data_IF_605444123066
#
_entry.id   IF_605444123066
#
_cell.length_a   1.000
_cell.length_b   1.000
_cell.length_c   1.000
_cell.angle_alpha   90.00
_cell.angle_beta   90.00
_cell.angle_gamma   90.00
#
_symmetry.space_group_name_H-M   'P 1'
#
loop_
_entity.id
_entity.type
_entity.pdbx_description
1 polymer ?
#
# COMPACT_ATOMS: atom_id res chain seq x y z
N UNK A 1 7.29 -21.67 23.68
CA UNK A 1 8.69 -20.41 23.21
C UNK A 1 7.38 -19.87 21.14
N UNK A 2 6.51 -19.68 21.27
CA UNK A 2 6.09 -19.57 19.83
C UNK A 2 5.48 -18.45 19.20
N UNK A 3 5.69 -17.75 19.82
CA UNK A 3 5.53 -16.00 19.17
C UNK A 3 7.01 -14.94 18.80
N UNK A 4 7.99 -15.58 18.97
CA UNK A 4 9.36 -15.03 18.30
C UNK A 4 9.50 -14.80 16.74
N UNK A 5 8.69 -15.67 15.91
CA UNK A 5 8.22 -15.65 14.67
C UNK A 5 7.66 -14.68 13.95
N UNK A 6 6.27 -14.11 14.73
CA UNK A 6 5.44 -13.07 14.17
C UNK A 6 6.16 -11.68 14.56
N UNK A 7 6.85 -11.39 15.31
CA UNK A 7 7.25 -10.27 15.84
C UNK A 7 8.41 -9.96 15.15
N UNK A 8 9.08 -10.46 14.41
CA UNK A 8 10.17 -10.41 13.50
C UNK A 8 9.98 -10.41 11.77
N UNK A 9 9.20 -10.71 11.89
CA UNK A 9 8.08 -10.48 9.93
C UNK A 9 7.79 -9.34 10.01
N UNK A 10 6.93 -8.49 10.74
CA UNK A 10 5.93 -7.06 10.63
C UNK A 10 7.36 -5.73 10.38
N UNK A 11 8.55 -5.85 11.73
CA UNK A 11 9.55 -5.17 11.04
C UNK A 11 10.56 -5.43 9.30
N UNK A 12 10.52 -6.60 9.33
CA UNK A 12 11.17 -7.07 8.09
C UNK A 12 10.21 -6.71 6.74
N UNK A 13 9.11 -6.80 7.10
CA UNK A 13 7.85 -6.10 5.91
C UNK A 13 8.07 -4.76 5.47
N UNK A 14 8.12 -3.74 6.63
CA UNK A 14 8.38 -2.56 7.29
C UNK A 14 9.84 -2.10 6.75
N UNK A 15 11.31 -2.93 6.90
CA UNK A 15 12.28 -2.47 5.88
C UNK A 15 12.16 -2.51 4.60
N UNK A 16 12.18 -3.83 4.42
CA UNK A 16 11.42 -3.78 2.54
C UNK A 16 11.13 -2.66 1.85
N UNK A 17 9.65 -2.37 2.61
CA UNK A 17 9.34 -1.54 2.10
C UNK A 17 10.10 0.02 2.12
N UNK A 18 10.68 -0.42 3.08
CA UNK A 18 11.98 1.11 2.81
C UNK A 18 12.69 1.05 1.70
N UNK A 19 13.46 -0.34 1.53
CA UNK A 19 14.19 0.13 0.66
C UNK A 19 13.81 -0.29 -1.02
N UNK A 20 12.60 -0.17 -1.29
CA UNK A 20 11.68 -0.22 -2.36
C UNK A 20 11.50 1.37 -2.65
N UNK A 21 11.91 1.96 -2.25
CA UNK A 21 12.35 3.42 -2.03
C UNK A 21 13.48 3.88 -3.22
N UNK A 22 14.45 2.98 -2.81
CA UNK A 22 15.90 2.98 -3.62
C UNK A 22 16.17 2.37 -4.83
N UNK A 23 15.20 1.73 -5.21
CA UNK A 23 15.26 0.99 -6.48
C UNK A 23 14.89 2.36 -7.26
N UNK A 24 15.57 2.40 -8.81
CA UNK A 24 15.23 3.52 -9.84
C UNK A 24 14.57 2.59 -10.48
N UNK A 25 13.11 2.77 -10.63
CA UNK A 25 11.55 2.23 -10.97
C UNK A 25 12.25 2.90 -12.71
N UNK A 26 12.63 2.23 -13.76
CA UNK A 26 12.06 3.16 -14.80
C UNK A 26 10.82 3.01 -15.43
N UNK A 27 10.10 4.46 -14.72
CA UNK A 27 8.83 4.81 -15.22
C UNK A 27 8.58 5.13 -16.88
N UNK A 28 7.32 3.93 -17.31
CA UNK A 28 7.24 4.74 -18.97
C UNK A 28 6.59 6.06 -18.73
N UNK A 29 6.89 6.79 -19.89
CA UNK A 29 6.70 7.90 -19.85
C UNK A 29 5.32 8.48 -20.26
N UNK A 30 5.32 9.84 -18.77
CA UNK A 30 4.04 10.52 -18.97
C UNK A 30 4.97 11.80 -18.08
N UNK A 31 4.91 13.00 -19.22
CA UNK A 31 5.07 14.01 -19.24
C UNK A 31 4.28 14.96 -18.40
N UNK A 32 4.48 15.75 -17.71
CA UNK A 32 5.71 16.93 -17.13
C UNK A 32 5.34 16.98 -15.68
N UNK A 33 5.79 15.63 -14.65
CA UNK A 33 5.57 16.27 -13.23
C UNK A 33 6.75 16.54 -12.78
N UNK A 34 7.15 17.29 -13.35
CA UNK A 34 8.04 18.18 -12.93
C UNK A 34 8.09 19.35 -12.81
N UNK A 35 7.18 20.06 -13.58
CA UNK A 35 7.06 21.64 -13.90
C UNK A 35 6.05 22.61 -12.56
N UNK A 36 5.52 21.37 -12.18
CA UNK A 36 4.52 22.28 -10.99
C UNK A 36 5.62 22.08 -9.62
N UNK A 37 6.80 22.27 -9.44
CA UNK A 37 7.35 21.93 -8.00
C UNK A 37 8.42 23.47 -8.26
N UNK A 38 8.57 24.19 -9.11
CA UNK A 38 9.41 25.16 -8.87
C UNK A 38 8.69 26.33 -8.66
N UNK A 39 7.81 26.36 -8.00
CA UNK A 39 6.94 27.65 -7.31
C UNK A 39 6.23 27.37 -6.08
N UNK A 40 6.23 26.27 -5.24
CA UNK A 40 5.89 25.60 -3.89
C UNK A 40 7.26 26.60 -3.26
N UNK A 41 6.93 26.91 -2.00
CA UNK A 41 7.78 27.46 -1.07
C UNK A 41 8.18 25.97 -0.43
N UNK A 42 9.42 25.95 -0.12
CA UNK A 42 9.99 24.56 0.42
C UNK A 42 9.45 23.74 1.64
N UNK A 43 8.66 24.96 2.17
CA UNK A 43 7.53 24.10 3.66
C UNK A 43 6.59 23.87 2.79
N UNK A 44 6.24 23.79 1.68
CA UNK A 44 5.03 23.48 0.89
C UNK A 44 5.42 21.95 0.46
N UNK A 45 6.24 22.06 0.10
CA UNK A 45 7.15 20.86 -0.48
C UNK A 45 7.14 19.61 -0.21
N UNK A 46 8.02 19.85 1.26
CA UNK A 46 7.98 18.89 2.42
C UNK A 46 6.07 18.84 3.23
N UNK A 47 5.73 19.97 3.53
CA UNK A 47 4.26 19.18 4.20
C UNK A 47 3.58 18.74 2.89
N UNK A 48 3.86 18.76 1.49
CA UNK A 48 3.21 17.49 0.67
C UNK A 48 3.66 16.41 0.65
N UNK A 49 5.03 16.11 0.59
CA UNK A 49 5.53 14.66 0.68
C UNK A 49 5.70 14.10 2.13
N UNK A 50 5.12 14.36 3.56
CA UNK A 50 5.01 13.93 4.43
C UNK A 50 3.84 13.85 4.80
N UNK A 51 2.85 14.01 4.03
CA UNK A 51 1.11 13.84 3.71
C UNK A 51 0.89 13.21 3.05
N UNK A 52 1.56 13.04 1.67
CA UNK A 52 1.57 11.26 0.94
C UNK A 52 1.96 10.16 1.52
N UNK A 53 3.44 10.51 1.87
CA UNK A 53 3.58 9.79 2.18
C UNK A 53 2.98 8.77 3.82
N UNK A 54 2.24 9.96 4.59
CA UNK A 54 1.68 9.05 5.69
C UNK A 54 0.34 8.14 5.13
N UNK A 55 -0.27 9.14 4.43
CA UNK A 55 -2.16 8.83 3.69
C UNK A 55 -1.48 7.14 3.13
N UNK A 56 -0.48 7.09 2.47
CA UNK A 56 -0.08 6.05 1.79
C UNK A 56 0.54 4.42 2.05
N UNK A 57 1.06 4.76 3.32
CA UNK A 57 1.96 4.17 4.55
C UNK A 57 0.49 3.76 5.96
N UNK A 58 -0.57 4.52 6.06
CA UNK A 58 -1.11 3.96 6.89
C UNK A 58 -2.34 3.09 6.15
N UNK A 59 -2.49 4.03 4.68
CA UNK A 59 -3.79 2.64 4.06
C UNK A 59 -2.83 1.66 4.01
N UNK A 60 -2.00 1.51 3.53
CA UNK A 60 -1.21 -0.22 2.76
C UNK A 60 -1.28 -0.74 3.85
N UNK A 61 -0.76 -0.17 5.29
CA UNK A 61 -0.76 -1.25 6.57
C UNK A 61 -2.30 -1.79 7.01
N UNK A 62 -3.32 -0.66 6.99
CA UNK A 62 -4.45 -1.11 7.26
C UNK A 62 -4.86 -1.93 5.89
N UNK A 63 -4.82 -2.15 4.67
CA UNK A 63 -5.16 -3.18 3.91
C UNK A 63 -4.48 -4.01 4.15
N UNK A 64 -3.09 -4.57 4.47
CA UNK A 64 -1.68 -5.71 4.68
C UNK A 64 -2.46 -6.84 5.77
N UNK A 65 -3.16 -5.39 6.50
CA UNK A 65 -3.87 -6.40 8.30
C UNK A 65 -4.85 -7.00 7.88
N UNK A 66 -6.19 -6.28 6.68
CA UNK A 66 -7.07 -6.77 6.70
C UNK A 66 -7.10 -8.17 5.72
N UNK A 67 -6.36 -7.80 4.57
CA UNK A 67 -6.17 -8.80 3.33
C UNK A 67 -5.48 -10.02 3.78
N UNK A 68 -4.59 -9.89 4.95
CA UNK A 68 -4.07 -11.28 5.90
C UNK A 68 -5.09 -12.36 6.16
N UNK A 69 -5.78 -11.75 7.11
CA UNK A 69 -6.52 -12.39 7.56
C UNK A 69 -7.79 -12.85 7.08
N UNK A 70 -8.47 -11.80 6.01
CA UNK A 70 -9.36 -12.49 5.12
C UNK A 70 -8.83 -13.87 4.40
N UNK A 71 -7.88 -13.17 3.47
CA UNK A 71 -7.02 -14.49 2.54
C UNK A 71 -6.39 -15.57 3.31
N UNK A 72 -6.08 -15.61 4.22
CA UNK A 72 -5.86 -17.13 5.35
C UNK A 72 -7.59 -17.75 5.24
N UNK A 73 -8.37 -16.64 5.87
CA UNK A 73 -9.62 -17.68 6.02
C UNK A 73 -10.17 -17.96 4.95
N UNK A 74 -10.03 -16.98 3.65
CA UNK A 74 -10.41 -17.89 2.06
C UNK A 74 -9.84 -18.95 1.43
N UNK A 75 -8.55 -18.90 2.06
CA UNK A 75 -7.57 -20.09 1.43
C UNK A 75 -7.55 -21.47 2.34
N UNK A 76 -8.33 -21.58 3.70
CA UNK A 76 -8.87 -22.28 4.73
C UNK A 76 -10.07 -23.15 4.20
N UNK A 77 -11.01 -21.86 3.94
CA UNK A 77 -12.37 -22.34 3.15
C UNK A 77 -11.99 -23.14 1.66
N UNK A 78 -11.28 -22.46 0.76
CA UNK A 78 -10.76 -23.43 -0.26
C UNK A 78 -10.37 -24.67 -0.45
N UNK A 79 -9.22 -25.11 0.78
CA UNK A 79 -9.50 -26.10 0.85
C UNK A 79 -10.23 -27.28 1.18
N UNK A 80 -11.23 -26.83 2.41
CA UNK A 80 -12.20 -27.88 2.46
C UNK A 80 -13.23 -27.94 1.10
N UNK A 81 -13.27 -26.75 0.36
CA UNK A 81 -14.24 -26.46 -0.42
C UNK A 81 -13.85 -26.19 -1.73
N UNK A 82 -13.03 -26.43 -2.56
CA UNK A 82 -12.73 -25.75 -4.00
C UNK A 82 -13.47 -24.62 -4.72
N UNK A 83 -14.66 -25.05 -4.87
CA UNK A 83 -15.67 -24.68 -5.26
C UNK A 83 -15.76 -22.94 -4.32
N UNK A 84 -15.63 -22.98 -3.55
CA UNK A 84 -15.35 -22.04 -2.40
C UNK A 84 -14.54 -21.16 -3.01
N UNK A 85 -13.20 -20.85 -3.61
CA UNK A 85 -12.13 -19.93 -4.22
C UNK A 85 -12.98 -19.03 -4.77
N UNK A 86 -13.54 -18.68 -5.67
CA UNK A 86 -13.86 -17.73 -6.72
C UNK A 86 -14.59 -16.59 -5.79
N UNK A 87 -15.51 -17.26 -5.03
CA UNK A 87 -16.04 -16.23 -4.48
C UNK A 87 -15.90 -15.28 -2.97
N UNK A 88 -14.80 -16.40 -2.52
CA UNK A 88 -13.96 -15.84 -1.33
C UNK A 88 -12.54 -15.20 -2.01
N UNK A 89 -12.02 -15.16 -2.82
CA UNK A 89 -11.40 -14.27 -3.62
C UNK A 89 -12.15 -12.60 -4.09
N UNK A 90 -12.97 -12.70 -4.22
CA UNK A 90 -13.69 -11.17 -4.57
C UNK A 90 -13.16 -10.60 -3.23
N UNK A 91 -14.25 -11.14 -2.11
CA UNK A 91 -14.12 -10.67 -0.70
C UNK A 91 -12.38 -10.17 -0.34
N UNK A 92 -11.27 -11.03 -0.53
CA UNK A 92 -10.28 -10.30 -0.46
C UNK A 92 -9.90 -9.42 -1.21
N UNK A 93 -10.02 -9.27 -2.83
CA UNK A 93 -10.12 -8.16 -3.29
C UNK A 93 -10.60 -6.76 -3.17
N UNK A 94 -12.08 -6.98 -2.38
CA UNK A 94 -13.16 -5.87 -1.92
C UNK A 94 -11.87 -5.52 -0.82
N UNK A 95 -11.35 -6.41 -0.26
CA UNK A 95 -10.26 -5.52 1.11
C UNK A 95 -8.94 -4.77 0.92
N UNK A 96 -8.97 -5.42 -0.25
CA UNK A 96 -7.39 -4.61 -0.90
C UNK A 96 -7.85 -3.45 -1.90
N UNK A 97 -9.05 -2.86 -2.07
CA UNK A 97 -9.35 -1.52 -1.95
C UNK A 97 -9.32 -0.70 -1.20
N UNK A 98 -9.00 -0.47 -0.05
CA UNK A 98 -8.25 0.04 0.89
C UNK A 98 -7.32 0.75 0.31
N UNK A 99 -6.31 -0.31 0.15
CA UNK A 99 -5.11 0.13 -0.47
C UNK A 99 -5.24 1.08 -1.49
N UNK A 100 -6.22 0.95 -2.80
CA UNK A 100 -6.33 1.76 -4.15
C UNK A 100 -7.12 2.91 -3.78
N UNK A 101 -8.03 2.89 -2.44
CA UNK A 101 -8.53 4.36 -2.31
C UNK A 101 -7.50 5.14 -1.64
N UNK A 102 -6.55 4.32 -0.57
CA UNK A 102 -5.26 5.27 -0.24
C UNK A 102 -4.52 5.48 -1.38
N UNK A 103 -4.07 5.12 -2.08
CA UNK A 103 -3.45 5.43 -3.01
C UNK A 103 -3.91 6.69 -4.38
N UNK A 104 -5.13 6.65 -4.58
CA UNK A 104 -6.42 7.82 -5.10
C UNK A 104 -6.38 8.43 -4.56
N UNK A 105 -5.75 8.97 -3.41
CA UNK A 105 -6.00 10.12 -2.12
C UNK A 105 -4.53 10.35 -2.65
N UNK A 106 -3.65 10.05 -2.62
CA UNK A 106 -2.21 10.38 -2.63
C UNK A 106 -1.77 10.90 -3.72
N UNK A 107 -2.31 10.11 -4.78
CA UNK A 107 -2.39 10.79 -6.04
C UNK A 107 -3.15 12.57 -6.12
N UNK A 108 -4.18 12.12 -5.62
CA UNK A 108 -5.03 13.60 -5.97
C UNK A 108 -4.46 14.63 -5.06
N UNK A 109 -3.89 14.15 -3.89
CA UNK A 109 -2.69 15.36 -3.32
C UNK A 109 -1.89 15.98 -4.20
N UNK A 110 -1.41 14.81 -4.55
CA UNK A 110 0.11 14.88 -5.57
C UNK A 110 -0.26 16.03 -6.99
N UNK A 111 -1.84 16.02 -7.32
CA UNK A 111 -2.37 16.69 -8.22
C UNK A 111 -2.94 18.13 -7.84
N UNK A 112 -2.93 18.16 -6.96
CA UNK A 112 -3.76 19.22 -6.44
C UNK A 112 -3.17 20.72 -6.13
N UNK A 113 -1.67 20.45 -5.81
CA UNK A 113 -0.85 21.30 -5.74
C UNK A 113 0.49 20.98 -6.76
#
# INVERSE_FOLDING_TARGET
MRYLGWTAVVPAVVLLATAAVAAPAETPAEAPASQALMDLSDAKVVALATSVAFVTAVSILGAAYAVGRIGSAALGAAAEKPELLNRSLAIVGLAEGLAVIGFVVAFILLRKF
#
